data_IF_950752983520
#
_entry.id   IF_950752983520
#
_cell.length_a   1.000
_cell.length_b   1.000
_cell.length_c   1.000
_cell.angle_alpha   90.00
_cell.angle_beta   90.00
_cell.angle_gamma   90.00
#
_symmetry.space_group_name_H-M   'P 1'
#
loop_
_entity.id
_entity.type
_entity.pdbx_description
1 polymer ?
#
# COMPACT_ATOMS: atom_id res chain seq x y z
N UNK A 1 10.39 -0.46 -18.90
CA UNK A 1 11.31 -1.98 -18.95
C UNK A 1 12.59 -1.13 -19.81
N UNK A 2 13.64 -0.50 -18.86
CA UNK A 2 15.00 0.26 -19.70
C UNK A 2 15.46 -1.05 -20.38
N UNK A 3 15.13 -1.44 -21.82
CA UNK A 3 15.50 -2.32 -22.53
C UNK A 3 17.30 -2.56 -22.22
N UNK A 4 17.79 -1.58 -22.61
CA UNK A 4 19.44 -1.68 -22.61
C UNK A 4 20.25 -2.19 -21.71
N UNK A 5 19.96 -1.63 -20.62
CA UNK A 5 20.55 -2.27 -19.25
C UNK A 5 20.32 -3.86 -19.44
N UNK A 6 18.75 -4.11 -19.15
CA UNK A 6 18.81 -5.50 -18.99
C UNK A 6 19.49 -6.44 -19.99
N UNK A 7 19.57 -5.78 -21.31
CA UNK A 7 20.16 -6.41 -22.75
C UNK A 7 22.06 -6.48 -22.52
N UNK A 8 22.54 -5.35 -21.69
CA UNK A 8 24.36 -5.32 -21.36
C UNK A 8 24.04 -6.46 -20.06
N UNK A 9 22.99 -6.95 -19.05
CA UNK A 9 23.50 -7.43 -18.27
C UNK A 9 23.19 -8.99 -18.11
N UNK A 10 22.61 -9.31 -19.36
CA UNK A 10 22.16 -10.59 -20.25
C UNK A 10 23.27 -10.98 -21.06
N UNK A 11 24.07 -9.93 -21.59
CA UNK A 11 25.21 -10.43 -22.56
C UNK A 11 25.99 -11.11 -21.20
N UNK A 12 26.34 -10.70 -20.42
CA UNK A 12 27.41 -10.63 -19.67
C UNK A 12 27.41 -11.79 -18.36
N UNK A 13 25.65 -11.73 -17.94
CA UNK A 13 26.03 -13.00 -16.74
C UNK A 13 24.67 -13.88 -16.75
N UNK A 14 24.98 -15.30 -16.86
CA UNK A 14 23.91 -16.23 -17.32
C UNK A 14 22.47 -16.18 -16.42
N UNK A 15 21.60 -16.65 -17.36
CA UNK A 15 20.06 -15.92 -16.94
C UNK A 15 20.33 -16.54 -14.97
N UNK A 16 20.71 -17.52 -14.69
CA UNK A 16 20.38 -17.98 -13.08
C UNK A 16 21.01 -17.37 -12.35
N UNK A 17 22.19 -16.64 -12.39
CA UNK A 17 22.72 -15.30 -12.05
C UNK A 17 21.51 -14.56 -11.60
N UNK A 18 21.11 -14.10 -12.54
CA UNK A 18 20.59 -12.50 -12.77
C UNK A 18 18.94 -13.16 -12.02
N UNK A 19 18.61 -14.12 -12.01
CA UNK A 19 17.89 -14.43 -11.22
C UNK A 19 18.32 -14.63 -9.93
N UNK A 20 18.85 -15.46 -9.42
CA UNK A 20 19.47 -15.27 -7.95
C UNK A 20 19.47 -14.20 -7.73
N UNK A 21 20.29 -13.18 -8.10
CA UNK A 21 19.95 -12.05 -7.54
C UNK A 21 19.09 -11.24 -7.59
N UNK A 22 18.11 -11.20 -8.49
CA UNK A 22 16.59 -10.46 -8.18
C UNK A 22 15.85 -11.41 -6.64
N UNK A 23 16.17 -12.53 -6.87
CA UNK A 23 15.46 -13.34 -5.66
C UNK A 23 16.18 -13.14 -4.33
N UNK A 24 17.74 -12.84 -4.22
CA UNK A 24 17.76 -12.17 -3.26
C UNK A 24 17.58 -10.96 -2.65
N UNK A 25 17.25 -9.99 -4.17
CA UNK A 25 16.83 -8.90 -3.40
C UNK A 25 15.27 -8.81 -2.89
N UNK A 26 14.67 -9.68 -3.41
CA UNK A 26 13.34 -9.95 -2.89
C UNK A 26 13.12 -10.15 -1.76
N UNK A 27 14.10 -11.41 -1.39
CA UNK A 27 14.00 -11.76 0.27
C UNK A 27 14.41 -10.74 1.38
N UNK A 28 15.08 -9.79 0.62
CA UNK A 28 15.67 -8.56 1.86
C UNK A 28 13.75 -7.94 2.78
N UNK A 29 12.72 -8.68 1.69
CA UNK A 29 11.49 -8.18 1.98
C UNK A 29 11.31 -9.50 2.71
N UNK A 30 10.41 -9.25 4.42
CA UNK A 30 9.98 -10.08 5.01
C UNK A 30 8.75 -10.87 4.21
N UNK A 31 8.24 -12.35 5.16
CA UNK A 31 6.95 -12.95 4.10
C UNK A 31 5.85 -12.32 3.83
N UNK A 32 5.66 -12.00 5.50
CA UNK A 32 4.61 -10.88 6.23
C UNK A 32 4.42 -9.62 5.45
N UNK A 33 5.71 -8.70 5.05
CA UNK A 33 5.77 -8.18 4.09
C UNK A 33 5.68 -8.43 2.89
N UNK A 34 5.87 -9.69 2.17
CA UNK A 34 5.46 -9.72 0.56
C UNK A 34 4.05 -9.87 0.86
N UNK A 35 3.08 -10.26 1.26
CA UNK A 35 1.77 -10.29 1.18
C UNK A 35 1.13 -9.03 1.21
N UNK A 36 1.54 -7.95 1.70
CA UNK A 36 1.35 -6.36 1.81
C UNK A 36 2.26 -5.52 0.52
N UNK A 37 3.26 -5.99 0.51
CA UNK A 37 4.34 -5.19 0.33
C UNK A 37 3.73 -5.06 -1.94
N UNK A 38 2.93 -5.57 -2.10
CA UNK A 38 1.98 -5.40 -3.33
C UNK A 38 0.52 -4.38 -3.21
N UNK A 39 0.38 -4.54 -1.75
CA UNK A 39 -1.02 -3.86 -1.84
C UNK A 39 -0.95 -1.89 -2.09
N UNK A 40 0.45 -1.60 -2.16
CA UNK A 40 0.82 -0.39 -2.88
C UNK A 40 0.84 -0.35 -4.45
N UNK A 41 1.27 -1.03 -4.84
CA UNK A 41 1.70 -1.74 -6.40
C UNK A 41 0.71 -2.17 -6.92
N UNK A 42 -0.22 -2.70 -6.57
CA UNK A 42 -1.69 -3.18 -6.86
C UNK A 42 -2.57 -2.22 -6.81
N UNK A 43 -2.98 -1.24 -5.43
CA UNK A 43 -3.74 0.19 -6.14
C UNK A 43 -2.80 1.06 -6.81
N UNK A 44 -2.01 1.19 -6.79
CA UNK A 44 -1.28 2.13 -7.93
C UNK A 44 -1.47 1.80 -9.51
N UNK A 45 -1.29 0.35 -9.69
CA UNK A 45 -2.14 -0.45 -11.51
C UNK A 45 -3.34 -0.14 -11.43
N UNK A 46 -4.31 -0.49 -10.26
CA UNK A 46 -5.97 -0.18 -10.41
C UNK A 46 -6.24 1.81 -11.09
N UNK A 47 -5.31 2.40 -10.06
CA UNK A 47 -5.60 3.57 -10.47
C UNK A 47 -4.91 3.85 -12.02
N UNK A 48 -3.81 3.77 -12.10
CA UNK A 48 -3.31 3.73 -13.75
C UNK A 48 -4.28 2.94 -14.55
N UNK A 49 -5.24 1.93 -14.19
CA UNK A 49 -5.79 1.19 -14.88
C UNK A 49 -7.06 2.20 -15.45
N UNK A 50 -7.75 2.73 -14.39
CA UNK A 50 -9.19 3.77 -13.75
C UNK A 50 -8.84 4.92 -14.85
N UNK A 51 -8.01 5.51 -14.84
CA UNK A 51 -7.03 6.62 -15.11
C UNK A 51 -6.39 6.23 -17.01
N UNK A 52 -6.05 4.95 -16.99
CA UNK A 52 -6.02 4.34 -18.74
C UNK A 52 -4.49 4.98 -18.93
N UNK A 53 -3.77 5.14 -17.83
CA UNK A 53 -2.59 5.26 -17.93
C UNK A 53 -1.60 4.53 -19.04
N UNK A 54 -0.89 5.16 -19.94
CA UNK A 54 -0.07 4.09 -20.85
C UNK A 54 1.58 3.79 -19.57
N UNK A 55 1.51 2.82 -19.96
CA UNK A 55 2.42 1.79 -18.78
C UNK A 55 3.55 2.00 -19.57
N UNK A 56 4.09 2.85 -20.73
CA UNK A 56 5.10 3.85 -20.60
C UNK A 56 5.61 4.57 -19.11
N UNK A 57 4.54 5.58 -18.90
CA UNK A 57 4.56 6.50 -18.00
C UNK A 57 4.28 5.70 -17.04
N UNK A 58 3.89 4.55 -16.30
CA UNK A 58 3.49 4.12 -15.34
C UNK A 58 5.07 3.73 -14.38
N UNK A 59 6.07 3.20 -15.39
CA UNK A 59 7.41 2.57 -14.50
C UNK A 59 8.48 4.31 -14.83
N UNK A 60 8.11 4.99 -15.44
CA UNK A 60 8.81 6.82 -14.91
C UNK A 60 7.72 7.27 -14.28
N UNK A 61 7.16 6.89 -13.03
CA UNK A 61 5.99 7.66 -12.08
C UNK A 61 6.34 8.99 -11.83
N UNK A 62 6.23 9.45 -12.80
CA UNK A 62 6.84 11.42 -12.08
C UNK A 62 5.60 11.89 -10.80
N UNK A 63 6.55 12.65 -9.90
CA UNK A 63 6.36 13.30 -8.86
C UNK A 63 4.79 13.27 -9.01
N UNK A 64 4.66 14.16 -9.79
CA UNK A 64 3.22 14.59 -9.94
C UNK A 64 2.18 13.42 -10.34
N UNK A 65 2.22 12.39 -11.11
CA UNK A 65 1.44 11.19 -10.78
C UNK A 65 1.28 10.26 -9.86
N UNK A 66 2.17 10.17 -9.08
CA UNK A 66 2.79 9.76 -7.74
C UNK A 66 1.36 10.42 -6.61
N UNK A 67 1.38 11.87 -7.04
CA UNK A 67 0.97 12.92 -6.37
C UNK A 67 -0.44 12.81 -5.95
N UNK A 68 -0.93 12.48 -7.81
CA UNK A 68 -2.59 12.18 -8.24
C UNK A 68 -2.96 10.97 -7.27
N UNK A 69 -2.09 10.37 -7.42
CA UNK A 69 -2.20 8.56 -6.70
C UNK A 69 -2.47 8.69 -5.48
N UNK A 70 -2.24 9.43 -4.79
CA UNK A 70 -2.61 9.67 -3.29
C UNK A 70 -3.21 10.81 -3.13
N UNK A 71 -3.20 11.94 -4.00
CA UNK A 71 -4.70 12.49 -3.56
C UNK A 71 -5.93 11.52 -3.62
N UNK A 72 -6.39 10.92 -5.32
CA UNK A 72 -7.08 10.24 -5.31
C UNK A 72 -7.39 9.00 -4.20
N UNK A 73 -6.39 8.19 -4.09
CA UNK A 73 -6.59 6.90 -3.43
C UNK A 73 -6.58 6.99 -2.16
N UNK A 74 -5.66 7.67 -1.49
CA UNK A 74 -5.02 7.94 0.14
C UNK A 74 -5.92 8.82 1.04
N UNK A 75 -5.85 10.29 0.37
CA UNK A 75 -6.30 11.63 1.09
C UNK A 75 -8.03 10.88 1.66
N UNK A 76 -8.02 10.99 3.18
CA UNK A 76 -9.25 11.47 3.61
C UNK A 76 -9.29 9.53 3.41
N UNK A 77 -8.53 8.79 3.17
CA UNK A 77 -9.70 7.14 3.34
C UNK A 77 -8.71 6.37 3.88
N UNK A 78 -7.34 6.93 4.20
CA UNK A 78 -6.16 6.11 5.08
C UNK A 78 -5.59 6.64 5.65
N UNK A 79 -5.07 6.09 6.59
CA UNK A 79 -3.95 7.06 7.37
C UNK A 79 -2.77 7.24 6.43
N UNK A 80 -2.09 8.10 7.12
CA UNK A 80 -0.78 8.31 6.20
C UNK A 80 0.36 7.63 6.52
N UNK A 81 0.41 6.82 7.42
CA UNK A 81 1.38 5.30 7.67
C UNK A 81 1.04 4.86 6.51
N UNK A 82 -0.19 4.04 6.01
CA UNK A 82 -0.89 3.49 4.98
C UNK A 82 -0.20 3.83 3.43
N UNK A 83 -0.32 4.74 3.14
CA UNK A 83 0.27 5.75 2.11
C UNK A 83 1.64 5.60 2.10
N UNK A 84 2.52 5.92 3.14
CA UNK A 84 3.96 5.84 3.26
C UNK A 84 3.92 4.20 2.71
N UNK A 85 3.08 3.42 3.31
CA UNK A 85 3.63 1.86 2.93
C UNK A 85 3.13 1.86 1.26
N UNK A 86 2.54 2.62 0.24
CA UNK A 86 2.37 2.32 -0.52
C UNK A 86 3.57 3.15 -1.31
N UNK A 87 3.87 4.07 -1.19
CA UNK A 87 5.02 4.82 -2.02
C UNK A 87 6.16 3.90 -1.82
N UNK A 88 6.62 3.19 -0.57
CA UNK A 88 7.68 2.28 -0.69
C UNK A 88 7.38 1.12 -1.17
N UNK A 89 6.39 0.29 -0.85
CA UNK A 89 5.89 -0.74 -2.06
C UNK A 89 6.72 -0.11 -4.03
N UNK A 90 5.88 1.06 -4.24
CA UNK A 90 6.01 1.33 -5.97
C UNK A 90 7.65 1.88 -5.58
N UNK A 91 8.16 2.33 -4.89
CA UNK A 91 9.91 2.52 -4.97
C UNK A 91 10.09 0.84 -4.92
N UNK A 92 10.42 0.07 -4.11
CA UNK A 92 10.73 -1.36 -4.49
C UNK A 92 10.25 -1.52 -6.06
N UNK A 93 9.32 -1.74 -6.74
CA UNK A 93 9.15 -1.95 -7.50
C UNK A 93 10.07 -1.49 -8.73
N UNK A 94 10.23 -0.10 -8.25
CA UNK A 94 11.14 0.69 -9.51
C UNK A 94 12.60 -0.14 -9.36
N UNK A 95 13.22 -0.32 -7.86
CA UNK A 95 14.80 -0.62 -7.51
C UNK A 95 14.85 -2.01 -8.17
N UNK A 96 13.22 -2.50 -8.22
CA UNK A 96 13.50 -4.24 -8.91
C UNK A 96 13.36 -4.31 -10.32
N UNK A 97 12.79 -3.51 -10.93
CA UNK A 97 13.07 -3.26 -12.76
C UNK A 97 14.03 -2.04 -13.03
N UNK A 98 14.89 -1.73 -11.63
CA UNK A 98 16.32 -0.86 -12.46
C UNK A 98 15.75 0.25 -13.26
N UNK A 99 14.45 1.26 -13.05
CA UNK A 99 13.69 1.91 -13.16
C UNK A 99 14.30 3.01 -12.06
N UNK A 100 14.45 4.73 -12.54
CA UNK A 100 14.82 5.53 -12.00
C UNK A 100 13.57 5.41 -11.49
N UNK A 101 14.04 5.76 -9.42
CA UNK A 101 13.21 6.48 -8.50
C UNK A 101 13.34 7.87 -8.56
N UNK A 102 11.98 8.50 -8.61
CA UNK A 102 12.28 10.19 -8.53
C UNK A 102 11.08 10.70 -7.36
N UNK A 103 11.95 10.85 -6.58
CA UNK A 103 11.42 11.67 -5.09
C UNK A 103 11.44 12.86 -5.55
N UNK A 104 10.22 13.11 -5.91
CA UNK A 104 10.88 14.95 -5.77
C UNK A 104 9.43 16.16 -4.63
N UNK A 105 9.56 17.59 -4.43
CA UNK A 105 9.06 17.81 -3.48
C UNK A 105 7.66 17.92 -3.57
N UNK A 106 6.67 17.46 -4.63
CA UNK A 106 5.69 17.26 -4.87
C UNK A 106 4.55 16.39 -3.83
N UNK A 107 5.61 15.44 -4.40
CA UNK A 107 4.80 14.46 -3.50
C UNK A 107 4.93 14.39 -2.26
N UNK A 108 6.23 14.76 -1.45
CA UNK A 108 6.33 15.12 -0.38
C UNK A 108 5.27 16.13 0.12
N UNK A 109 4.55 17.20 -0.16
CA UNK A 109 3.94 18.10 0.00
C UNK A 109 2.97 17.48 -0.22
N UNK A 110 2.19 16.62 -0.96
CA UNK A 110 0.99 16.10 -1.02
C UNK A 110 1.00 14.63 -0.05
N UNK A 111 2.03 14.08 0.55
CA UNK A 111 1.78 13.20 1.89
C UNK A 111 1.27 14.33 2.93
N UNK A 112 2.04 15.21 3.11
CA UNK A 112 1.50 16.22 4.62
C UNK A 112 -0.25 16.52 4.05
N UNK A 113 -0.43 16.41 2.82
CA UNK A 113 -1.58 17.32 2.98
C UNK A 113 -2.90 16.48 2.91
N UNK A 114 -2.30 14.91 2.57
CA UNK A 114 -3.59 13.96 2.81
C UNK A 114 -3.94 13.35 3.75
N UNK A 115 -3.82 13.85 5.11
CA UNK A 115 -4.09 13.75 6.98
C UNK A 115 -4.44 15.13 6.51
N UNK A 116 -4.16 16.36 5.96
CA UNK A 116 -5.37 17.36 6.51
C UNK A 116 -6.26 17.69 5.79
N UNK A 117 -6.47 16.68 4.43
CA UNK A 117 -7.64 16.57 3.87
C UNK A 117 -9.11 16.27 4.27
N UNK A 118 -8.96 15.96 5.59
CA UNK A 118 -10.18 15.06 5.61
C UNK A 118 -11.36 16.01 6.18
N UNK A 119 -12.36 15.40 5.21
CA UNK A 119 -13.97 16.42 5.30
C UNK A 119 -14.20 16.80 6.89
N UNK A 120 -14.68 17.55 7.32
CA UNK A 120 -14.78 18.42 8.34
C UNK A 120 -15.96 17.24 8.81
N UNK A 121 -16.82 16.64 8.44
CA UNK A 121 -17.69 15.77 8.67
C UNK A 121 -17.64 14.26 9.15
N UNK A 122 -15.87 13.79 8.57
CA UNK A 122 -15.78 12.58 8.95
C UNK A 122 -14.75 11.68 9.86
N UNK A 123 -14.64 12.89 10.61
CA UNK A 123 -13.45 13.03 11.44
C UNK A 123 -13.89 12.12 12.88
N UNK A 124 -15.43 12.03 13.50
CA UNK A 124 -15.69 12.46 14.59
C UNK A 124 -17.67 11.41 14.49
N UNK A 125 -17.15 10.95 13.67
CA UNK A 125 -18.20 9.21 14.03
C UNK A 125 -16.83 8.24 14.72
N UNK A 126 -17.38 8.35 16.40
CA UNK A 126 -16.69 7.29 16.84
C UNK A 126 -16.97 5.88 16.40
N UNK A 127 -16.10 5.33 15.94
CA UNK A 127 -16.48 3.92 16.16
C UNK A 127 -16.76 3.65 17.28
N UNK A 128 -18.03 3.13 17.47
CA UNK A 128 -18.34 2.75 18.78
C UNK A 128 -17.27 1.45 19.13
N UNK A 129 -16.41 1.46 20.26
CA UNK A 129 -15.59 0.34 20.80
C UNK A 129 -16.76 0.01 21.38
N UNK A 130 -16.76 -1.16 21.40
CA UNK A 130 -18.00 -1.90 22.07
C UNK A 130 -16.95 -1.66 23.68
N UNK A 131 -17.32 -0.62 24.69
CA UNK A 131 -17.09 -0.41 25.89
C UNK A 131 -17.44 -1.30 26.46
N UNK A 132 -16.37 -1.95 27.35
CA UNK A 132 -16.39 -3.02 28.14
C UNK A 132 -17.75 -3.06 29.04
N UNK A 133 -18.39 -2.26 29.32
CA UNK A 133 -19.73 -1.89 30.15
C UNK A 133 -20.55 -2.46 29.36
N UNK A 134 -21.15 -2.64 28.20
CA UNK A 134 -22.08 -3.41 27.20
C UNK A 134 -21.77 -4.63 27.02
N UNK A 135 -20.49 -4.82 26.79
CA UNK A 135 -20.19 -6.67 27.15
C UNK A 135 -20.62 -6.96 28.23
N UNK A 136 -20.31 -6.44 29.84
CA UNK A 136 -20.89 -6.43 31.18
C UNK A 136 -22.37 -6.65 31.09
N UNK A 137 -23.01 -5.57 30.88
CA UNK A 137 -24.67 -5.58 30.82
C UNK A 137 -24.90 -7.09 29.71
N UNK A 138 -24.23 -7.29 29.00
CA UNK A 138 -24.75 -8.64 28.06
C UNK A 138 -24.67 -9.37 29.16
N UNK A 139 -23.23 -9.69 29.68
CA UNK A 139 -22.81 -10.92 30.74
C UNK A 139 -24.00 -10.96 31.33
N UNK A 140 -24.24 -10.04 31.98
CA UNK A 140 -25.70 -9.85 33.05
C UNK A 140 -26.73 -10.41 32.88
N UNK A 141 -27.21 -10.37 31.38
CA UNK A 141 -28.72 -11.21 31.24
C UNK A 141 -28.63 -11.83 30.65
N UNK A 142 -27.40 -12.73 29.86
CA UNK A 142 -27.02 -14.17 29.35
C UNK A 142 -27.15 -15.11 30.25
N UNK A 143 -27.65 -16.32 30.50
CA UNK A 143 -27.36 -17.50 31.34
C UNK A 143 -26.46 -18.21 30.19
N UNK A 144 -25.03 -18.43 30.78
CA UNK A 144 -24.06 -19.45 30.32
C UNK A 144 -24.42 -20.91 30.48
N UNK A 145 -25.18 -21.10 31.10
CA UNK A 145 -25.65 -22.44 31.85
C UNK A 145 -26.73 -22.52 30.36
N UNK A 146 -27.13 -22.05 29.82
CA UNK A 146 -28.14 -22.55 28.46
C UNK A 146 -27.60 -22.49 27.21
N UNK A 147 -27.65 -23.05 26.45
CA UNK A 147 -26.53 -23.78 25.07
C UNK A 147 -26.51 -22.51 24.36
N UNK A 148 -28.07 -21.98 24.10
CA UNK A 148 -28.65 -21.10 23.37
C UNK A 148 -28.05 -19.99 23.53
N UNK A 149 -28.11 -19.04 24.76
CA UNK A 149 -27.21 -17.99 25.44
C UNK A 149 -25.70 -18.04 24.92
N UNK A 150 -25.30 -19.46 25.74
CA UNK A 150 -23.79 -19.80 25.13
C UNK A 150 -23.22 -19.08 23.80
N UNK A 151 -23.87 -19.55 22.70
CA UNK A 151 -23.91 -19.49 21.39
C UNK A 151 -24.20 -18.14 20.58
N UNK A 152 -24.48 -17.22 21.48
CA UNK A 152 -24.56 -15.79 21.16
C UNK A 152 -23.92 -14.92 21.89
N UNK A 153 -23.06 -15.38 22.58
CA UNK A 153 -21.63 -14.93 23.00
C UNK A 153 -20.44 -14.85 23.07
#
# INVERSE_FOLDING_TARGET
MNSLLDNFISSIFPQNFISTWKNVMLTSVTEDTHKNYNAGLLRFMQFCDKFQIPEEKRMLADDILLSIFVAEMGASKVKKSIIDTWIDDIKLWHEYNNASWFRGDILSQTRKGADAFIPHAASDEPKLLVIKNYIDALSDYLDLSDPFDCAVW
#
